data_IF_698579431048
#
_entry.id   IF_698579431048
#
_cell.length_a   1.000
_cell.length_b   1.000
_cell.length_c   1.000
_cell.angle_alpha   90.00
_cell.angle_beta   90.00
_cell.angle_gamma   90.00
#
_symmetry.space_group_name_H-M   'P 1'
#
loop_
_entity.id
_entity.type
_entity.pdbx_description
1 polymer ?
#
# COMPACT_ATOMS: atom_id res chain seq x y z
N UNK A 1 -6.46 -20.71 -2.30
CA UNK A 1 -5.27 -20.14 -1.52
C UNK A 1 -5.71 -19.04 -1.13
N UNK A 2 -6.19 -18.40 -2.06
CA UNK A 2 -6.11 -16.96 -1.84
C UNK A 2 -7.18 -16.51 -0.40
N UNK A 3 -8.19 -16.92 -0.76
CA UNK A 3 -9.24 -16.27 0.39
C UNK A 3 -8.63 -17.01 1.92
N UNK A 4 -8.14 -18.17 1.73
CA UNK A 4 -7.09 -18.82 2.87
C UNK A 4 -6.17 -17.73 3.22
N UNK A 5 -5.60 -16.98 2.56
CA UNK A 5 -4.08 -15.76 2.84
C UNK A 5 -4.67 -14.73 3.54
N UNK A 6 -6.08 -14.27 2.49
CA UNK A 6 -6.70 -13.51 3.00
C UNK A 6 -6.82 -13.35 4.58
N UNK A 7 -7.68 -14.59 4.61
CA UNK A 7 -8.59 -15.15 5.99
C UNK A 7 -7.65 -14.64 7.48
N UNK A 8 -6.07 -15.39 6.97
CA UNK A 8 -5.11 -15.37 7.63
C UNK A 8 -4.46 -13.81 7.93
N UNK A 9 -4.77 -13.10 7.07
CA UNK A 9 -3.84 -12.14 7.13
C UNK A 9 -4.96 -11.03 7.83
N UNK A 10 -6.22 -11.20 7.44
CA UNK A 10 -7.47 -9.90 8.58
C UNK A 10 -7.54 -10.98 9.83
N UNK A 11 -7.23 -12.02 10.25
CA UNK A 11 -7.23 -12.70 11.64
C UNK A 11 -5.75 -12.69 12.46
N UNK A 12 -5.00 -12.12 11.51
CA UNK A 12 -3.45 -11.78 12.15
C UNK A 12 -3.88 -10.12 12.57
N UNK A 13 -4.27 -9.12 11.60
CA UNK A 13 -4.63 -8.06 11.86
C UNK A 13 -5.66 -7.48 12.87
N UNK A 14 -6.83 -8.52 12.88
CA UNK A 14 -7.98 -8.51 13.70
C UNK A 14 -7.37 -8.35 15.49
N UNK A 15 -6.22 -9.92 15.91
CA UNK A 15 -5.92 -10.03 16.70
C UNK A 15 -4.43 -8.97 17.37
N UNK A 16 -3.55 -8.43 16.35
CA UNK A 16 -2.52 -7.41 15.87
C UNK A 16 -3.53 -6.27 16.66
N UNK A 17 -4.42 -5.63 16.31
CA UNK A 17 -5.12 -4.73 16.73
C UNK A 17 -5.93 -5.09 17.75
N UNK A 18 -6.52 -5.68 18.29
CA UNK A 18 -7.32 -6.01 19.40
C UNK A 18 -6.91 -6.76 20.62
N UNK A 19 -5.50 -7.53 20.90
CA UNK A 19 -4.77 -7.57 21.77
C UNK A 19 -5.65 -8.76 22.78
N UNK A 20 -6.77 -9.00 22.76
CA UNK A 20 -7.62 -10.15 23.65
C UNK A 20 -7.97 -11.41 23.65
N UNK A 21 -7.63 -12.26 24.06
CA UNK A 21 -7.43 -13.98 23.70
C UNK A 21 -8.62 -14.41 24.38
N UNK A 22 -10.14 -13.47 24.81
CA UNK A 22 -11.34 -14.44 25.22
C UNK A 22 -12.15 -14.68 24.05
N UNK A 23 -12.49 -16.21 24.54
CA UNK A 23 -12.98 -17.53 23.59
C UNK A 23 -14.30 -16.69 23.20
N UNK A 24 -15.18 -16.26 23.77
CA UNK A 24 -16.40 -15.36 23.27
C UNK A 24 -16.01 -13.95 22.17
N UNK A 25 -15.06 -13.54 22.51
CA UNK A 25 -14.27 -12.25 21.45
C UNK A 25 -13.45 -13.06 20.42
N UNK A 26 -12.22 -13.60 20.39
CA UNK A 26 -12.00 -14.73 19.04
C UNK A 26 -13.49 -15.02 18.72
N UNK A 27 -14.46 -15.99 19.07
CA UNK A 27 -15.68 -16.20 17.77
C UNK A 27 -16.27 -15.05 17.37
N UNK A 28 -16.62 -13.85 18.07
CA UNK A 28 -16.66 -13.05 17.02
C UNK A 28 -15.82 -12.47 16.27
N UNK A 29 -14.44 -12.32 16.31
CA UNK A 29 -13.14 -12.11 15.30
C UNK A 29 -13.31 -12.99 14.10
N UNK A 30 -13.47 -14.65 14.68
CA UNK A 30 -13.99 -15.48 13.71
C UNK A 30 -14.96 -15.35 12.76
N UNK A 31 -15.91 -14.82 13.15
CA UNK A 31 -17.12 -14.78 12.89
C UNK A 31 -16.78 -13.62 11.61
N UNK A 32 -16.60 -12.29 12.15
CA UNK A 32 -16.42 -11.48 11.44
C UNK A 32 -15.58 -11.59 10.10
N UNK A 33 -14.30 -12.10 10.32
CA UNK A 33 -13.30 -12.54 9.23
C UNK A 33 -13.92 -13.41 8.25
N UNK A 34 -14.79 -14.41 8.61
CA UNK A 34 -15.77 -15.35 7.59
C UNK A 34 -16.61 -14.55 6.65
N UNK A 35 -17.31 -13.50 7.65
CA UNK A 35 -18.21 -12.54 6.79
C UNK A 35 -17.46 -11.58 5.97
N UNK A 36 -16.64 -11.11 6.03
CA UNK A 36 -15.53 -10.63 4.57
C UNK A 36 -14.79 -11.44 4.34
N UNK A 37 -14.46 -12.24 3.98
CA UNK A 37 -14.11 -13.34 3.17
C UNK A 37 -15.14 -13.95 2.33
N UNK A 38 -16.11 -14.28 2.34
CA UNK A 38 -17.46 -14.67 1.77
C UNK A 38 -17.98 -13.30 1.16
N UNK A 39 -18.17 -11.91 1.27
CA UNK A 39 -18.26 -11.01 0.43
C UNK A 39 -17.48 -10.77 -0.17
N UNK A 40 -16.07 -10.73 0.21
CA UNK A 40 -14.75 -11.17 -1.30
C UNK A 40 -15.11 -11.99 -2.29
N UNK A 41 -15.49 -13.47 -1.43
CA UNK A 41 -15.49 -14.77 -2.91
C UNK A 41 -16.40 -13.66 -3.46
N UNK A 42 -17.93 -13.38 -2.94
CA UNK A 42 -18.73 -12.89 -3.81
C UNK A 42 -18.43 -11.79 -5.00
N UNK A 43 -17.65 -10.77 -4.77
CA UNK A 43 -16.85 -9.56 -5.12
C UNK A 43 -15.99 -10.00 -6.49
N UNK A 44 -15.02 -11.18 -6.24
CA UNK A 44 -14.19 -11.54 -7.16
C UNK A 44 -14.86 -12.31 -7.93
N UNK A 45 -15.92 -12.86 -7.92
CA UNK A 45 -17.05 -14.12 -9.00
C UNK A 45 -17.57 -12.94 -10.03
N UNK A 46 -17.85 -11.64 -9.77
CA UNK A 46 -18.83 -11.10 -10.68
C UNK A 46 -17.55 -9.94 -11.06
N UNK A 47 -16.36 -9.50 -10.85
CA UNK A 47 -15.32 -8.75 -11.16
C UNK A 47 -14.02 -9.20 -12.07
N UNK A 48 -14.43 -11.08 -11.75
CA UNK A 48 -13.03 -11.65 -12.72
C UNK A 48 -11.75 -11.24 -12.62
N UNK A 49 -11.44 -10.11 -11.82
CA UNK A 49 -10.38 -9.12 -11.62
C UNK A 49 -9.79 -9.97 -10.43
N UNK A 50 -8.43 -10.88 -10.58
CA UNK A 50 -7.71 -10.90 -9.58
C UNK A 50 -6.18 -10.33 -10.12
N UNK A 51 -6.33 -9.60 -9.18
CA UNK A 51 -4.81 -9.03 -8.89
C UNK A 51 -3.34 -9.88 -9.09
N UNK A 52 -2.35 -9.76 -9.77
CA UNK A 52 -1.65 -10.94 -9.78
C UNK A 52 -0.43 -10.18 -8.61
N UNK A 53 -0.69 -11.21 -7.62
CA UNK A 53 0.43 -10.67 -6.44
C UNK A 53 1.54 -11.82 -6.63
N UNK A 54 2.39 -11.58 -7.77
CA UNK A 54 3.85 -12.31 -7.45
C UNK A 54 4.84 -11.48 -7.32
N UNK A 55 4.50 -10.86 -6.18
CA UNK A 55 5.67 -10.54 -4.86
C UNK A 55 6.40 -11.24 -4.26
N UNK A 56 8.03 -11.37 -4.41
CA UNK A 56 8.59 -11.67 -3.63
C UNK A 56 9.24 -11.71 -1.96
N UNK A 57 8.31 -12.66 -1.05
CA UNK A 57 8.42 -11.74 0.17
C UNK A 57 10.23 -11.15 1.01
N UNK A 58 11.06 -11.59 0.68
CA UNK A 58 12.30 -11.05 1.07
C UNK A 58 12.89 -9.77 0.05
N UNK A 59 11.89 -9.85 -1.13
CA UNK A 59 12.10 -8.50 -1.82
C UNK A 59 11.66 -7.81 -1.58
N UNK A 60 9.92 -7.58 -1.02
CA UNK A 60 9.46 -6.88 -0.34
C UNK A 60 9.59 -6.19 0.73
N UNK A 61 10.63 -7.24 1.70
CA UNK A 61 11.07 -6.55 2.74
C UNK A 61 12.28 -5.81 2.77
N UNK A 62 12.79 -6.41 1.52
CA UNK A 62 14.60 -5.29 1.21
C UNK A 62 14.24 -4.09 0.42
N UNK A 63 12.86 -4.01 0.07
CA UNK A 63 12.44 -2.37 -0.99
C UNK A 63 11.78 -1.63 0.16
N UNK A 64 10.93 -2.43 1.31
CA UNK A 64 10.07 -1.67 2.44
C UNK A 64 10.99 -0.82 3.38
N UNK A 65 12.40 -1.35 3.89
CA UNK A 65 13.10 -0.86 4.57
C UNK A 65 14.02 0.27 3.70
N UNK A 66 14.24 -0.39 2.29
CA UNK A 66 14.57 0.82 1.23
C UNK A 66 13.95 2.28 1.59
N UNK A 67 12.42 2.03 1.28
CA UNK A 67 11.51 3.53 1.63
C UNK A 67 11.09 3.98 2.70
N UNK A 68 11.26 3.28 3.52
CA UNK A 68 10.97 3.68 5.18
C UNK A 68 12.51 4.78 5.05
N UNK A 69 13.71 4.49 4.48
CA UNK A 69 15.31 5.53 4.19
C UNK A 69 14.60 6.75 3.54
N UNK A 70 14.02 6.44 2.60
CA UNK A 70 13.44 7.93 1.62
C UNK A 70 12.42 9.03 1.89
N UNK A 71 11.31 7.77 3.03
CA UNK A 71 10.48 8.22 3.78
C UNK A 71 11.50 9.36 4.78
N UNK A 72 12.16 8.91 5.50
CA UNK A 72 12.85 9.68 6.45
C UNK A 72 13.75 11.27 6.09
N UNK A 73 14.06 10.90 4.46
CA UNK A 73 14.60 11.64 4.24
C UNK A 73 14.01 13.08 3.23
N UNK A 74 12.89 12.86 3.06
CA UNK A 74 11.45 13.32 2.65
C UNK A 74 11.15 14.36 3.43
N UNK A 75 11.00 13.46 4.78
CA UNK A 75 10.31 14.91 5.90
C UNK A 75 11.86 15.45 6.35
N UNK A 76 13.05 15.16 6.11
CA UNK A 76 13.86 16.09 6.39
C UNK A 76 14.27 17.18 5.37
N UNK A 77 14.26 17.22 4.04
CA UNK A 77 14.42 17.76 2.84
C UNK A 77 12.67 18.46 3.32
N UNK A 78 12.34 18.33 3.67
CA UNK A 78 10.81 19.21 3.56
C UNK A 78 10.86 20.19 4.75
N UNK A 79 11.08 20.10 5.95
CA UNK A 79 11.70 20.59 7.51
C UNK A 79 12.29 21.53 7.05
N UNK A 80 13.65 21.09 6.35
CA UNK A 80 14.70 22.29 6.05
C UNK A 80 13.60 23.67 4.88
N UNK A 81 13.03 23.16 4.22
CA UNK A 81 12.41 23.59 3.28
C UNK A 81 11.07 24.51 4.40
N UNK A 82 10.85 24.43 5.27
CA UNK A 82 9.98 24.59 6.20
C UNK A 82 10.33 25.77 6.68
N UNK A 83 11.97 25.35 7.61
CA UNK A 83 12.41 26.07 8.28
C UNK A 83 13.33 27.19 7.52
N UNK A 84 13.53 27.16 6.34
CA UNK A 84 14.10 28.15 5.62
C UNK A 84 13.76 29.65 5.46
N UNK A 85 14.76 30.53 5.92
CA UNK A 85 14.42 31.78 6.07
C UNK A 85 13.35 32.79 4.45
N UNK A 86 13.85 31.73 3.60
CA UNK A 86 12.84 32.34 2.16
C UNK A 86 13.28 31.05 1.65
N UNK A 87 11.41 31.01 1.03
CA UNK A 87 11.07 29.54 0.38
C UNK A 87 11.08 29.90 -1.03
N UNK A 88 12.20 29.49 -2.04
CA UNK A 88 12.38 29.47 -3.23
C UNK A 88 11.75 28.08 -4.06
N UNK A 89 10.35 28.14 -3.85
CA UNK A 89 10.20 26.65 -4.08
C UNK A 89 9.92 26.81 -6.28
N UNK A 90 9.98 26.31 -6.66
CA UNK A 90 10.05 25.50 -8.07
C UNK A 90 9.08 24.62 -8.69
N UNK A 91 7.59 24.77 -8.52
CA UNK A 91 6.77 23.75 -9.30
C UNK A 91 6.60 22.95 -10.70
N UNK A 92 6.88 21.68 -10.78
CA UNK A 92 6.79 21.54 -11.85
C UNK A 92 5.84 20.42 -12.52
N UNK A 93 5.33 20.25 -13.42
CA UNK A 93 4.30 19.29 -13.56
C UNK A 93 5.47 18.28 -15.08
N UNK A 94 5.24 17.27 -14.92
CA UNK A 94 5.90 16.69 -15.89
C UNK A 94 5.09 14.82 -16.10
N UNK A 95 5.23 14.43 -17.22
CA UNK A 95 4.55 13.14 -17.32
C UNK A 95 6.12 11.96 -16.94
N UNK A 96 5.67 10.60 -16.47
CA UNK A 96 6.52 9.80 -16.61
C UNK A 96 5.83 8.29 -17.27
N UNK A 97 6.76 8.07 -17.99
CA UNK A 97 6.49 7.03 -18.65
C UNK A 97 5.99 5.76 -17.85
N UNK A 98 5.24 4.40 -17.95
CA UNK A 98 4.59 3.67 -17.03
C UNK A 98 5.38 2.51 -17.76
N UNK A 99 5.93 1.12 -17.65
CA UNK A 99 6.55 0.60 -17.77
C UNK A 99 6.13 -0.93 -16.90
N UNK A 100 5.68 -0.96 -15.76
CA UNK A 100 5.22 -1.77 -15.02
C UNK A 100 3.75 -1.97 -15.77
N UNK A 101 3.52 -3.63 -15.87
CA UNK A 101 2.63 -4.60 -16.24
C UNK A 101 1.69 -5.58 -15.73
N UNK A 102 1.54 -4.66 -14.33
CA UNK A 102 0.75 -4.89 -13.17
C UNK A 102 0.29 -3.88 -12.60
N UNK A 103 -0.92 -3.97 -12.26
CA UNK A 103 -1.59 -2.77 -11.50
C UNK A 103 -1.04 -2.36 -10.08
N UNK A 104 -1.24 -3.28 -8.99
CA UNK A 104 -0.28 -3.54 -8.12
C UNK A 104 1.20 -2.66 -8.10
N UNK A 105 1.98 -3.34 -8.92
CA UNK A 105 2.94 -2.66 -9.32
C UNK A 105 3.04 -0.79 -10.00
N UNK A 106 1.95 -0.50 -10.60
CA UNK A 106 2.00 0.63 -11.25
C UNK A 106 1.46 1.63 -9.57
N UNK A 107 0.60 1.37 -8.78
CA UNK A 107 -0.12 1.83 -7.72
C UNK A 107 1.21 1.71 -6.55
N UNK A 108 2.13 0.81 -6.91
CA UNK A 108 3.45 0.71 -5.62
C UNK A 108 4.39 2.03 -5.93
N UNK A 109 4.53 1.88 -7.63
CA UNK A 109 5.38 3.12 -8.23
C UNK A 109 5.12 4.72 -7.58
N UNK A 110 3.53 4.46 -8.01
CA UNK A 110 3.16 6.19 -7.85
C UNK A 110 2.90 6.50 -5.93
N UNK A 111 2.99 5.48 -5.23
CA UNK A 111 2.53 5.61 -3.97
C UNK A 111 4.23 6.50 -3.36
N UNK A 112 5.37 5.47 -4.44
CA UNK A 112 6.97 5.93 -4.11
C UNK A 112 7.14 6.94 -4.43
N UNK A 113 6.63 7.63 -5.55
CA UNK A 113 6.90 9.45 -5.97
C UNK A 113 6.50 9.80 -5.10
N UNK A 114 5.20 9.76 -4.73
CA UNK A 114 4.32 10.48 -4.06
C UNK A 114 5.40 10.57 -2.75
N UNK A 115 5.23 9.39 -1.64
CA UNK A 115 6.31 9.35 -0.85
C UNK A 115 7.98 10.11 -0.46
N UNK A 116 8.16 9.80 -1.63
CA UNK A 116 10.25 10.30 -2.20
C UNK A 116 9.52 12.19 -2.11
N UNK A 117 11.04 12.34 -1.55
CA UNK A 117 11.20 13.97 -1.18
C UNK A 117 10.22 15.14 -2.46
N UNK A 118 9.53 16.46 -2.30
CA UNK A 118 8.81 16.87 -2.69
C UNK A 118 8.00 16.85 -4.49
N UNK A 119 7.78 15.47 -4.68
CA UNK A 119 6.84 15.26 -5.46
C UNK A 119 5.60 14.61 -4.67
N UNK A 120 4.54 15.03 -5.77
CA UNK A 120 3.20 13.90 -5.75
C UNK A 120 2.67 12.92 -7.42
N UNK A 121 1.60 12.21 -7.17
CA UNK A 121 1.58 11.78 -8.11
C UNK A 121 -0.02 12.36 -8.34
N UNK A 122 -0.96 12.79 -9.43
CA UNK A 122 -1.95 13.44 -9.65
C UNK A 122 -2.78 12.42 -10.73
N UNK A 123 -1.88 11.86 -11.69
CA UNK A 123 -2.95 10.66 -12.50
C UNK A 123 -2.37 9.54 -12.87
N UNK A 124 -2.83 8.47 -12.78
CA UNK A 124 -2.43 7.35 -13.39
C UNK A 124 -3.38 6.87 -14.43
N UNK A 125 -2.56 6.90 -15.72
CA UNK A 125 -2.89 5.94 -16.91
C UNK A 125 -2.00 5.07 -17.08
N UNK A 126 -2.64 3.64 -17.74
CA UNK A 126 -1.89 2.93 -18.45
C UNK A 126 -0.31 2.67 -18.74
N UNK A 127 -0.28 3.59 -19.40
CA UNK A 127 1.09 4.13 -20.33
C UNK A 127 1.64 5.54 -19.36
N UNK A 128 1.20 6.44 -19.03
CA UNK A 128 1.72 7.64 -18.50
C UNK A 128 1.35 7.85 -16.67
N UNK A 129 2.09 8.15 -16.08
CA UNK A 129 1.89 9.16 -15.04
C UNK A 129 2.11 10.39 -15.11
#
# INVERSE_FOLDING_TARGET
MKNVIIALVLAGLWLLLSGIYKPLILSFGAGSVLVVVLIMARMDRIDGYVPQWRMKPFAFLGYFVWLLKEIAKSNWAVTKVILAPSMNLRQHLFAVPVTSKSDVAQVTFANSITLTPGTITIETEPKRF
#
